data_IF_503985396918
#
_entry.id   IF_503985396918
#
_cell.length_a   1.000
_cell.length_b   1.000
_cell.length_c   1.000
_cell.angle_alpha   90.00
_cell.angle_beta   90.00
_cell.angle_gamma   90.00
#
_symmetry.space_group_name_H-M   'P 1'
#
loop_
_entity.id
_entity.type
_entity.pdbx_description
1 polymer ?
#
# COMPACT_ATOMS: atom_id res chain seq x y z
N UNK A 1 -62.97 -4.32 2.51
CA UNK A 1 -62.14 -3.64 3.16
C UNK A 1 -60.83 -4.19 4.18
N UNK A 2 -61.23 -5.38 4.15
CA UNK A 2 -60.16 -6.40 4.81
C UNK A 2 -58.91 -7.04 3.64
N UNK A 3 -58.91 -7.21 2.18
CA UNK A 3 -58.37 -7.17 1.15
C UNK A 3 -57.08 -5.61 0.75
N UNK A 4 -58.10 -4.73 0.78
CA UNK A 4 -57.34 -3.40 1.37
C UNK A 4 -55.84 -3.28 2.56
N UNK A 5 -56.47 -3.27 3.84
CA UNK A 5 -55.83 -3.56 4.54
C UNK A 5 -54.55 -4.56 4.59
N UNK A 6 -54.56 -5.62 4.17
CA UNK A 6 -53.97 -6.89 3.93
C UNK A 6 -52.98 -6.10 2.65
N UNK A 7 -53.12 -5.19 1.73
CA UNK A 7 -52.00 -4.66 0.73
C UNK A 7 -51.94 -3.67 1.19
N UNK A 8 -51.77 -2.63 1.79
CA UNK A 8 -51.61 -1.63 2.67
C UNK A 8 -50.82 -2.47 3.58
N UNK A 9 -50.67 -3.33 4.47
CA UNK A 9 -49.73 -4.23 5.20
C UNK A 9 -48.58 -4.77 4.51
N UNK A 10 -48.57 -5.39 3.39
CA UNK A 10 -48.08 -5.85 2.14
C UNK A 10 -47.36 -4.88 1.28
N UNK A 11 -47.71 -3.19 1.14
CA UNK A 11 -47.01 -2.49 0.91
C UNK A 11 -46.03 -2.02 1.72
N UNK A 12 -46.40 -1.70 3.08
CA UNK A 12 -45.61 -1.36 4.60
C UNK A 12 -44.27 -2.41 4.18
N UNK A 13 -44.81 -3.84 4.32
CA UNK A 13 -43.93 -4.60 4.35
C UNK A 13 -42.58 -4.49 3.33
N UNK A 14 -42.90 -4.67 2.06
CA UNK A 14 -41.70 -4.21 1.03
C UNK A 14 -41.64 -2.99 0.84
N UNK A 15 -42.30 -1.86 1.75
CA UNK A 15 -40.93 -1.23 2.18
C UNK A 15 -40.04 -1.23 3.46
N UNK A 16 -40.32 -1.66 4.22
CA UNK A 16 -38.95 -1.93 5.21
C UNK A 16 -38.01 -3.16 4.72
N UNK A 17 -38.32 -4.23 3.67
CA UNK A 17 -37.63 -4.58 3.05
C UNK A 17 -36.92 -4.26 2.31
N UNK A 18 -36.92 -2.96 1.67
CA UNK A 18 -36.06 -2.06 0.75
C UNK A 18 -35.03 -1.49 1.74
N UNK A 19 -36.24 -0.59 2.84
CA UNK A 19 -35.32 -0.05 3.97
C UNK A 19 -33.88 -1.06 4.77
N UNK A 20 -34.53 -2.41 4.79
CA UNK A 20 -33.58 -3.21 5.40
C UNK A 20 -32.45 -3.80 4.23
N UNK A 21 -32.58 -3.94 2.96
CA UNK A 21 -31.47 -3.62 2.38
C UNK A 21 -30.71 -2.99 1.79
N UNK A 22 -31.21 -1.71 1.58
CA UNK A 22 -30.50 -0.43 1.47
C UNK A 22 -29.17 0.08 2.95
N UNK A 23 -29.75 -0.70 4.66
CA UNK A 23 -28.79 -0.71 5.17
C UNK A 23 -27.81 -1.75 5.17
N UNK A 24 -28.08 -2.88 4.38
CA UNK A 24 -27.26 -3.61 4.36
C UNK A 24 -26.09 -3.47 3.42
N UNK A 25 -26.75 -2.83 1.98
CA UNK A 25 -25.67 -2.53 1.06
C UNK A 25 -24.51 -1.68 1.76
N UNK A 26 -25.39 -0.60 2.34
CA UNK A 26 -24.59 0.66 3.38
C UNK A 26 -23.61 -0.01 4.44
N UNK A 27 -23.57 -1.12 4.67
CA UNK A 27 -22.59 -1.80 6.07
C UNK A 27 -21.42 -2.32 5.07
N UNK A 28 -22.18 -2.96 3.65
CA UNK A 28 -21.15 -4.21 3.02
C UNK A 28 -20.27 -2.98 2.70
N UNK A 29 -20.76 -1.70 2.12
CA UNK A 29 -19.98 -0.13 1.43
C UNK A 29 -18.66 0.23 2.60
N UNK A 30 -19.34 0.29 4.25
CA UNK A 30 -18.37 0.95 4.90
C UNK A 30 -17.24 -0.31 5.67
N UNK A 31 -17.47 -1.23 5.02
CA UNK A 31 -16.54 -2.41 5.14
C UNK A 31 -16.03 -2.77 4.08
N UNK A 32 -15.88 -2.53 3.15
CA UNK A 32 -15.24 -2.05 2.40
C UNK A 32 -14.36 -1.16 1.83
N UNK A 33 -14.65 0.07 2.39
CA UNK A 33 -14.37 1.39 2.60
C UNK A 33 -12.59 1.53 3.67
N UNK A 34 -13.74 0.29 5.06
CA UNK A 34 -12.06 -0.12 6.36
C UNK A 34 -11.55 -0.66 5.72
N UNK A 35 -11.71 -1.53 4.80
CA UNK A 35 -10.87 -2.69 3.68
C UNK A 35 -9.96 -1.80 2.43
N UNK A 36 -10.46 -0.84 2.61
CA UNK A 36 -10.00 0.11 1.52
C UNK A 36 -8.97 1.10 2.35
N UNK A 37 -9.11 1.26 3.24
CA UNK A 37 -7.76 1.32 3.98
C UNK A 37 -6.65 0.60 4.04
N UNK A 38 -6.15 0.34 3.01
CA UNK A 38 -4.99 0.30 2.40
C UNK A 38 -3.62 0.22 3.55
N UNK A 39 -3.44 -0.90 4.82
CA UNK A 39 -2.14 -0.82 4.41
C UNK A 39 -1.21 -0.49 3.55
N UNK A 40 -0.59 0.57 3.72
CA UNK A 40 0.51 0.99 2.51
C UNK A 40 1.69 0.70 3.33
N UNK A 41 2.15 -0.56 2.85
CA UNK A 41 3.51 -1.05 3.55
C UNK A 41 4.60 -0.54 2.60
N UNK A 42 5.64 0.38 3.07
CA UNK A 42 6.69 0.79 2.10
C UNK A 42 8.26 0.09 2.89
N UNK A 43 9.26 -0.21 2.38
CA UNK A 43 10.15 -0.89 2.75
C UNK A 43 11.15 0.18 2.49
N UNK A 44 11.69 0.74 3.74
CA UNK A 44 12.21 1.84 3.63
C UNK A 44 14.02 1.27 4.51
N UNK A 45 15.26 2.14 4.19
CA UNK A 45 16.55 1.68 4.88
C UNK A 45 16.71 2.39 6.33
N UNK A 46 17.26 1.18 7.47
CA UNK A 46 17.05 1.87 8.63
C UNK A 46 18.20 2.68 8.67
N UNK A 47 17.74 4.02 9.61
CA UNK A 47 18.61 5.07 9.36
C UNK A 47 20.09 4.39 10.66
N UNK A 48 20.09 3.53 11.10
CA UNK A 48 21.37 2.91 12.16
C UNK A 48 22.34 2.35 11.40
N UNK A 49 21.78 1.62 9.98
CA UNK A 49 22.65 0.81 9.22
C UNK A 49 23.33 1.22 8.98
N UNK A 50 25.13 1.23 8.60
CA UNK A 50 26.20 1.80 8.14
C UNK A 50 26.25 1.93 6.55
N UNK A 51 26.61 2.94 5.79
CA UNK A 51 26.13 3.43 4.50
C UNK A 51 26.70 2.22 3.46
N UNK A 52 28.24 1.68 4.05
CA UNK A 52 28.73 0.70 3.29
C UNK A 52 27.82 -0.55 3.33
N UNK A 53 27.07 -1.28 3.95
CA UNK A 53 25.99 -2.01 4.30
C UNK A 53 24.79 -1.74 3.08
N UNK A 54 24.43 -0.33 3.56
CA UNK A 54 23.04 0.17 2.50
C UNK A 54 23.46 0.06 0.91
N UNK A 55 24.90 0.67 0.53
CA UNK A 55 25.30 0.85 -0.59
C UNK A 55 24.94 -0.47 -1.28
N UNK A 56 25.72 -1.95 -0.42
CA UNK A 56 25.90 -3.33 -0.99
C UNK A 56 24.31 -4.10 -0.71
N UNK A 57 23.48 -3.99 0.00
CA UNK A 57 22.46 -3.79 -0.47
C UNK A 57 21.47 -3.43 -1.08
N UNK A 58 21.44 -2.35 -1.24
CA UNK A 58 20.75 -1.53 -2.53
C UNK A 58 21.66 -2.04 -3.75
N UNK A 59 22.61 -2.03 -3.99
CA UNK A 59 23.33 -2.79 -5.37
C UNK A 59 22.75 -3.95 -5.59
N UNK A 60 22.10 -4.69 -4.67
CA UNK A 60 21.99 -6.54 -4.74
C UNK A 60 20.26 -6.23 -4.65
N UNK A 61 19.63 -5.53 -4.25
CA UNK A 61 18.30 -5.18 -4.80
C UNK A 61 18.42 -4.55 -6.02
N UNK A 62 18.95 -3.70 -6.48
CA UNK A 62 18.85 -3.19 -7.93
C UNK A 62 19.37 -4.88 -9.07
N UNK A 63 20.07 -5.95 -8.52
CA UNK A 63 19.97 -6.76 -9.41
C UNK A 63 19.49 -7.81 -9.19
N UNK A 64 18.46 -7.63 -8.43
CA UNK A 64 17.25 -9.12 -7.58
C UNK A 64 15.98 -8.51 -8.14
N UNK A 65 15.27 -7.46 -8.73
CA UNK A 65 13.99 -7.18 -9.28
C UNK A 65 13.87 -5.55 -8.70
N UNK A 66 14.27 -4.72 -8.13
CA UNK A 66 14.20 -3.40 -7.98
C UNK A 66 14.04 -2.93 -9.05
N UNK A 67 13.83 -1.80 -9.63
CA UNK A 67 13.77 -0.76 -10.63
C UNK A 67 14.72 0.37 -9.67
N UNK A 68 15.77 0.49 -10.36
CA UNK A 68 16.88 1.66 -9.62
C UNK A 68 17.16 2.47 -10.79
N UNK A 69 16.13 2.82 -12.03
CA UNK A 69 16.38 3.74 -12.77
C UNK A 69 16.01 4.96 -11.97
N UNK A 70 14.90 4.62 -11.48
CA UNK A 70 14.62 6.61 -10.69
C UNK A 70 15.93 6.97 -9.80
N UNK A 71 16.44 6.20 -9.03
CA UNK A 71 17.89 6.70 -8.04
C UNK A 71 19.11 7.00 -8.86
N UNK A 72 19.03 6.71 -10.29
CA UNK A 72 20.40 6.60 -11.37
C UNK A 72 20.27 8.71 -11.77
N UNK A 73 21.24 9.18 -12.03
CA UNK A 73 21.60 10.60 -12.57
C UNK A 73 20.60 10.75 -13.66
N UNK A 74 19.54 11.68 -13.09
CA UNK A 74 19.03 12.78 -13.83
C UNK A 74 16.89 11.87 -13.39
N UNK A 75 17.42 11.22 -12.28
CA UNK A 75 15.96 10.01 -12.39
C UNK A 75 15.51 11.09 -11.21
N UNK A 76 14.26 10.57 -11.14
CA UNK A 76 12.94 11.84 -10.28
C UNK A 76 13.38 11.23 -8.66
N UNK A 77 14.03 10.48 -8.60
CA UNK A 77 14.71 9.92 -7.06
C UNK A 77 16.06 10.35 -6.74
N UNK A 78 16.69 10.82 -7.48
CA UNK A 78 17.96 11.04 -7.64
C UNK A 78 18.34 11.88 -6.40
N UNK A 79 17.80 13.10 -5.96
CA UNK A 79 18.03 14.05 -4.97
C UNK A 79 16.83 13.59 -3.86
N UNK A 80 17.27 13.84 -2.34
CA UNK A 80 18.58 14.06 -2.18
C UNK A 80 19.29 12.44 -2.62
N UNK A 81 20.81 12.85 -2.65
CA UNK A 81 21.41 11.93 -3.24
C UNK A 81 22.36 11.49 -2.16
N UNK A 82 22.11 10.72 -1.70
CA UNK A 82 22.90 9.84 -0.48
C UNK A 82 22.19 8.53 -0.71
N UNK A 83 23.07 7.76 -0.19
CA UNK A 83 22.82 6.48 -0.17
C UNK A 83 21.90 6.10 0.29
N UNK A 84 21.58 6.63 1.65
CA UNK A 84 20.20 6.32 2.75
C UNK A 84 18.87 6.43 1.26
N UNK A 85 19.00 7.62 0.99
CA UNK A 85 17.65 7.70 0.07
C UNK A 85 17.91 6.94 -1.12
N UNK A 86 18.41 6.68 -1.74
CA UNK A 86 18.49 5.97 -2.96
C UNK A 86 18.51 4.47 -2.08
N UNK A 87 18.76 4.00 -1.20
CA UNK A 87 18.63 2.70 -0.56
C UNK A 87 17.33 1.85 0.13
N UNK A 88 16.52 3.20 0.39
CA UNK A 88 15.04 3.29 0.60
C UNK A 88 13.99 2.88 -0.55
N UNK A 89 14.84 3.67 -1.39
CA UNK A 89 13.71 3.51 -3.21
C UNK A 89 13.83 1.99 -3.48
N UNK A 90 15.05 1.87 -3.42
CA UNK A 90 15.68 0.35 -4.12
C UNK A 90 14.39 -0.96 -3.20
N UNK A 91 14.83 -0.97 -1.84
CA UNK A 91 14.54 -1.55 -1.41
C UNK A 91 12.90 -1.88 -1.17
N UNK A 92 12.07 -0.72 -1.13
CA UNK A 92 10.61 -0.60 -1.45
C UNK A 92 10.75 -1.04 -2.74
N UNK A 93 10.81 -0.78 -4.29
CA UNK A 93 10.45 -1.22 -5.50
C UNK A 93 11.04 -2.72 -5.64
N UNK A 94 12.32 -3.13 -4.68
CA UNK A 94 12.28 -4.63 -4.62
C UNK A 94 11.21 -5.43 -3.91
N UNK A 95 11.06 -5.01 -2.52
CA UNK A 95 9.82 -5.09 -1.78
C UNK A 95 8.71 -5.46 -2.47
N UNK A 96 8.01 -3.78 -3.10
CA UNK A 96 6.71 -4.36 -4.13
C UNK A 96 6.78 -5.17 -4.98
N UNK A 97 8.16 -5.41 -5.54
CA UNK A 97 8.10 -6.22 -6.86
C UNK A 97 8.18 -8.59 -6.73
N UNK A 98 9.02 -8.47 -5.65
CA UNK A 98 9.32 -9.76 -5.18
C UNK A 98 8.51 -10.05 -3.56
N UNK A 99 7.55 -9.13 -3.32
CA UNK A 99 6.39 -10.02 -1.78
C UNK A 99 5.65 -11.15 -2.07
N UNK A 100 4.64 -10.78 -3.49
CA UNK A 100 4.11 -11.84 -3.62
C UNK A 100 4.97 -12.91 -4.10
N UNK A 101 6.50 -13.14 -4.39
CA UNK A 101 7.23 -14.08 -4.59
C UNK A 101 8.09 -14.26 -3.28
N UNK A 102 7.65 -14.24 -2.12
CA UNK A 102 8.45 -14.78 -0.62
C UNK A 102 9.29 -13.68 -0.74
N UNK A 103 9.96 -12.42 -1.36
CA UNK A 103 10.63 -11.55 -1.02
C UNK A 103 10.45 -10.55 0.17
N UNK A 104 11.33 -10.38 1.05
CA UNK A 104 11.17 -9.50 2.22
C UNK A 104 11.76 -8.40 2.40
N UNK A 105 11.13 -7.35 3.45
CA UNK A 105 11.56 -6.15 3.87
C UNK A 105 13.05 -6.44 4.69
N UNK A 106 14.03 -7.34 4.75
CA UNK A 106 14.88 -7.88 5.61
C UNK A 106 16.04 -7.14 5.69
N UNK A 107 17.01 -7.14 4.11
CA UNK A 107 18.55 -6.75 3.54
C UNK A 107 19.41 -7.01 4.59
N UNK A 108 19.03 -7.62 5.81
CA UNK A 108 20.39 -8.49 6.71
C UNK A 108 19.98 -7.26 7.91
N UNK A 109 18.65 -7.20 8.02
CA UNK A 109 18.38 -5.93 8.95
C UNK A 109 18.54 -4.54 8.43
N UNK A 110 18.98 -4.15 7.36
CA UNK A 110 19.58 -3.29 6.83
C UNK A 110 17.91 -1.92 6.19
N UNK A 111 16.38 -2.49 6.59
CA UNK A 111 15.58 -2.57 6.25
C UNK A 111 14.38 -2.36 7.03
N UNK A 112 13.21 -1.91 7.52
CA UNK A 112 11.85 -1.89 8.23
C UNK A 112 10.93 -1.33 7.30
N UNK A 113 10.02 -2.40 7.40
CA UNK A 113 8.25 -1.30 7.03
C UNK A 113 8.05 -0.25 7.54
N UNK A 114 7.52 0.86 6.84
CA UNK A 114 6.57 1.77 7.66
C UNK A 114 5.47 1.85 6.53
N UNK A 115 4.65 2.39 7.64
CA UNK A 115 3.28 2.58 7.49
C UNK A 115 2.66 4.42 6.93
N UNK A 116 4.07 5.15 6.54
CA UNK A 116 4.15 6.46 6.38
C UNK A 116 4.90 6.30 5.17
N UNK A 117 4.47 6.87 3.87
CA UNK A 117 4.84 7.29 2.66
C UNK A 117 6.07 8.13 2.79
N UNK A 118 6.92 7.04 2.16
CA UNK A 118 8.15 8.12 2.17
C UNK A 118 8.09 8.86 1.03
N UNK A 119 7.55 8.96 -0.27
CA UNK A 119 7.46 9.52 -1.39
C UNK A 119 7.81 11.35 -1.34
N UNK A 120 8.46 12.11 -1.46
CA UNK A 120 8.73 13.26 -2.01
C UNK A 120 8.80 14.31 -3.09
N UNK A 121 8.27 15.53 -3.38
CA UNK A 121 8.50 16.16 -4.88
C UNK A 121 8.02 15.21 -5.90
N UNK A 122 9.12 14.95 -6.92
CA UNK A 122 9.15 14.37 -8.16
C UNK A 122 9.45 12.63 -7.67
N UNK A 123 9.92 11.91 -6.14
CA UNK A 123 10.43 10.59 -5.92
C UNK A 123 9.18 10.24 -5.42
N UNK A 124 8.24 9.17 -6.33
CA UNK A 124 7.25 8.41 -5.69
C UNK A 124 7.59 6.95 -5.40
N UNK A 125 7.06 7.04 -4.44
CA UNK A 125 7.37 5.46 -4.10
C UNK A 125 6.02 4.54 -3.90
N UNK A 126 6.32 3.50 -4.41
CA UNK A 126 5.00 2.56 -4.82
C UNK A 126 4.63 1.85 -3.56
N UNK A 127 3.38 1.34 -3.51
CA UNK A 127 2.87 0.35 -2.61
C UNK A 127 2.11 -0.68 -3.11
N UNK A 128 1.95 -1.65 -4.09
CA UNK A 128 1.58 -3.04 -4.16
C UNK A 128 0.69 -3.57 -3.76
N UNK A 129 -0.41 -3.85 -3.67
CA UNK A 129 -1.29 -4.90 -3.29
C UNK A 129 -0.81 -6.02 -2.97
#
# INVERSE_FOLDING_TARGET
MERQRKKMQMDELESIVRLKQAEADNLEEEKRERMDGQFQDYCIADEQTPEDVLDQAMKWACSNGADCSAIRENGPCYLPNTVKDHSSYAFNSYYQNMKHKGGSCYFNAAALISDLDPSHNSCKFESLP
#
